data_IF_783090972408
#
_entry.id   IF_783090972408
#
_cell.length_a   1.000
_cell.length_b   1.000
_cell.length_c   1.000
_cell.angle_alpha   90.00
_cell.angle_beta   90.00
_cell.angle_gamma   90.00
#
_symmetry.space_group_name_H-M   'P 1'
#
loop_
_entity.id
_entity.type
_entity.pdbx_description
1 polymer ?
#
# COMPACT_ATOMS: atom_id res chain seq x y z
N UNK A 1 -7.49 -12.88 3.93
CA UNK A 1 -7.87 -11.80 4.75
C UNK A 1 -6.35 -11.43 4.08
N UNK A 2 -6.40 -9.79 3.86
CA UNK A 2 -5.84 -8.96 3.28
C UNK A 2 -4.62 -8.42 4.60
N UNK A 3 -3.22 -8.51 4.67
CA UNK A 3 -2.62 -7.88 5.64
C UNK A 3 -2.62 -6.52 5.19
N UNK A 4 -2.54 -5.68 6.39
CA UNK A 4 -2.19 -4.21 6.48
C UNK A 4 -0.64 -4.06 7.12
N UNK A 5 0.38 -3.41 6.33
CA UNK A 5 1.57 -2.70 6.77
C UNK A 5 1.60 -1.30 7.36
N UNK A 6 2.01 -0.91 8.37
CA UNK A 6 2.03 -0.06 8.83
C UNK A 6 3.36 0.66 8.47
N UNK A 7 3.60 2.30 7.75
CA UNK A 7 4.79 2.90 6.71
C UNK A 7 4.78 4.27 6.97
N UNK A 8 5.47 4.58 7.09
CA UNK A 8 6.34 6.15 7.51
C UNK A 8 5.58 6.96 5.79
N UNK A 9 5.76 6.61 4.98
CA UNK A 9 5.90 7.35 3.94
C UNK A 9 5.18 6.44 2.82
N UNK A 10 3.75 6.26 2.62
CA UNK A 10 3.43 5.07 1.71
C UNK A 10 3.43 5.56 0.15
N UNK A 11 3.45 7.04 -0.29
CA UNK A 11 4.05 6.84 -1.57
C UNK A 11 5.37 6.46 -1.78
N UNK A 12 6.07 6.51 -1.07
CA UNK A 12 7.75 5.54 -0.97
C UNK A 12 7.45 4.28 -1.07
N UNK A 13 6.40 3.73 -0.43
CA UNK A 13 6.06 2.35 -0.32
C UNK A 13 5.70 1.93 -1.18
N UNK A 14 4.54 2.62 -1.93
CA UNK A 14 3.71 2.17 -3.03
C UNK A 14 5.15 1.74 -4.47
N UNK A 15 5.90 3.04 -4.61
CA UNK A 15 6.87 3.02 -5.61
C UNK A 15 7.75 1.90 -5.15
N UNK A 16 8.42 1.34 -4.18
CA UNK A 16 9.02 0.24 -4.15
C UNK A 16 8.45 -0.83 -4.18
N UNK A 17 7.13 -0.91 -4.07
CA UNK A 17 6.50 -2.67 -4.35
C UNK A 17 6.34 -2.21 -5.74
N UNK A 18 6.32 -1.31 -6.47
CA UNK A 18 5.90 -1.29 -7.98
C UNK A 18 7.54 -1.67 -8.58
N UNK A 19 8.95 -0.93 -8.24
CA UNK A 19 10.19 -1.54 -8.51
C UNK A 19 10.27 -2.94 -8.15
N UNK A 20 9.48 -3.00 -7.33
CA UNK A 20 9.93 -4.41 -6.83
C UNK A 20 9.03 -5.76 -7.71
N UNK A 21 8.81 -5.23 -8.54
CA UNK A 21 7.88 -5.72 -9.65
C UNK A 21 6.10 -5.89 -8.72
N UNK A 22 5.77 -5.37 -8.07
CA UNK A 22 4.57 -5.10 -7.69
C UNK A 22 3.76 -4.72 -8.48
N UNK A 23 1.84 -4.83 -8.68
CA UNK A 23 1.20 -3.98 -9.35
C UNK A 23 0.49 -2.89 -8.60
N UNK A 24 0.07 -2.20 -8.47
CA UNK A 24 -0.42 -0.81 -7.71
C UNK A 24 -1.79 -1.19 -8.40
N UNK A 25 -2.80 -2.07 -6.65
CA UNK A 25 -4.01 -1.97 -7.20
C UNK A 25 -5.12 -0.98 -6.69
N UNK A 26 -4.71 -0.48 -6.28
CA UNK A 26 -5.42 1.01 -5.42
C UNK A 26 -4.20 2.15 -5.32
N UNK A 27 -3.93 3.50 -5.50
CA UNK A 27 -3.10 3.92 -5.57
C UNK A 27 -3.40 4.69 -3.73
N UNK A 28 -2.62 5.83 -3.13
CA UNK A 28 -2.58 5.76 -1.97
C UNK A 28 -3.99 6.79 -1.58
N UNK A 29 -4.45 6.87 -1.02
CA UNK A 29 -5.76 7.36 -0.66
C UNK A 29 -6.23 7.66 0.82
N UNK A 30 -6.41 8.86 1.27
CA UNK A 30 -6.40 9.83 2.79
C UNK A 30 -8.06 9.43 2.97
N UNK A 31 -7.83 8.66 4.34
CA UNK A 31 -9.58 8.44 4.86
C UNK A 31 -9.05 9.40 5.80
N UNK A 32 -9.94 10.46 6.16
CA UNK A 32 -9.97 11.77 6.99
C UNK A 32 -10.58 10.76 8.77
N UNK A 33 -9.41 11.13 9.71
CA UNK A 33 -9.46 10.82 10.81
C UNK A 33 -8.82 9.47 11.12
N UNK A 34 -8.20 8.78 10.13
CA UNK A 34 -7.90 7.16 9.74
C UNK A 34 -6.23 7.14 9.06
N UNK A 35 -6.36 7.93 8.05
CA UNK A 35 -5.32 7.60 7.89
C UNK A 35 -5.32 7.70 6.28
N UNK A 36 -3.64 7.06 5.78
CA UNK A 36 -3.87 6.63 3.90
C UNK A 36 -3.74 5.42 4.22
N UNK A 37 -4.40 4.91 3.15
CA UNK A 37 -4.27 3.30 2.78
C UNK A 37 -3.71 2.85 1.25
N UNK A 38 -2.92 2.05 1.07
CA UNK A 38 -3.03 1.93 -0.81
C UNK A 38 -3.01 -0.03 -0.89
N UNK A 39 -3.04 -0.25 -1.55
CA UNK A 39 -3.32 -2.09 -2.01
C UNK A 39 -2.50 -2.20 -3.15
N UNK A 40 -1.26 -3.38 -3.09
CA UNK A 40 -0.82 -3.97 -4.07
C UNK A 40 -0.65 -5.11 -4.27
N UNK A 41 -0.60 -5.22 -5.73
CA UNK A 41 -0.87 -7.12 -5.91
C UNK A 41 1.17 -7.51 -6.09
N UNK A 42 1.54 -8.60 -5.44
CA UNK A 42 2.71 -9.51 -5.99
C UNK A 42 2.60 -11.03 -5.60
N UNK A 43 2.93 -11.78 -6.41
CA UNK A 43 3.43 -12.77 -6.62
C UNK A 43 1.52 -13.28 -5.79
N UNK A 44 0.53 -12.84 -6.54
CA UNK A 44 -0.55 -13.47 -6.78
C UNK A 44 -1.37 -13.34 -5.59
N UNK A 45 -0.86 -12.31 -4.44
CA UNK A 45 -1.48 -11.58 -3.39
C UNK A 45 -1.48 -10.22 -3.27
N UNK A 46 -2.55 -9.89 -2.37
CA UNK A 46 -2.84 -8.62 -2.02
C UNK A 46 -1.80 -8.09 -1.03
N UNK A 47 -1.84 -7.25 -0.83
CA UNK A 47 -1.23 -6.13 0.16
C UNK A 47 -1.60 -4.86 0.79
N UNK A 48 -1.85 -4.67 2.00
CA UNK A 48 -2.47 -3.55 2.22
C UNK A 48 -0.65 -2.81 2.92
N UNK A 49 -1.11 -1.43 2.71
CA UNK A 49 -0.17 -0.50 3.59
C UNK A 49 -0.67 0.87 3.84
N UNK A 50 -0.56 1.11 5.05
CA UNK A 50 -1.45 2.41 6.26
C UNK A 50 -0.25 3.06 6.49
N UNK A 51 -0.93 4.24 6.36
CA UNK A 51 0.35 5.18 7.13
C UNK A 51 -0.88 6.40 7.97
N UNK A 52 -0.55 6.61 8.87
CA UNK A 52 -1.08 7.17 10.14
C UNK A 52 -0.60 8.84 9.90
#
# INVERSE_FOLDING_TARGET
MRPYRLVDDIVAAVAAAGQAGGEVAHPPMEIPGHGTFAIYLQGGNDHGLWQL
#
